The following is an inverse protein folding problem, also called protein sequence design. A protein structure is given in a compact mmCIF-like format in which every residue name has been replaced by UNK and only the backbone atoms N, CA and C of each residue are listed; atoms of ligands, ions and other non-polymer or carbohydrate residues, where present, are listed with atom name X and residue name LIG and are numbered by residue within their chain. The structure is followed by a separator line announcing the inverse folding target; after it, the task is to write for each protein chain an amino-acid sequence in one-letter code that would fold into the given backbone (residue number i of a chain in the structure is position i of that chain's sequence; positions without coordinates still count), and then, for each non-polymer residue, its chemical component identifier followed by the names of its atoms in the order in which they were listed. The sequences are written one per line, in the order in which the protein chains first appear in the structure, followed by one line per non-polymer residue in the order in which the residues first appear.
data_IF_929831707896
#
_entry.id   IF_929831707896
#
_cell.length_a   1.000
_cell.length_b   1.000
_cell.length_c   1.000
_cell.angle_alpha   90.00
_cell.angle_beta   90.00
_cell.angle_gamma   90.00
#
_symmetry.space_group_name_H-M   'P 1'
#
loop_
_entity.id
_entity.type
_entity.pdbx_description
1 polymer ?
#
# COMPACT_ATOMS: atom_id res chain seq x y z
N UNK A 1 3.91 19.70 -9.53
CA UNK A 1 3.17 21.20 -8.71
C UNK A 1 3.44 21.67 -7.58
N UNK A 2 4.04 22.54 -7.54
CA UNK A 2 4.05 23.11 -5.69
C UNK A 2 3.41 23.44 -4.98
N UNK A 3 2.69 22.70 -3.83
CA UNK A 3 1.52 23.23 -3.30
C UNK A 3 1.73 24.64 -2.83
N UNK A 4 0.87 25.53 -3.13
CA UNK A 4 0.55 26.71 -2.03
C UNK A 4 0.36 26.92 -0.49
N UNK A 5 -0.94 25.80 -0.10
CA UNK A 5 -1.22 25.11 1.18
C UNK A 5 -1.21 23.65 1.21
N UNK A 6 -0.20 23.25 2.31
CA UNK A 6 -0.20 21.77 2.51
C UNK A 6 -0.17 22.10 3.90
N UNK A 7 -1.16 21.29 4.93
CA UNK A 7 -1.27 21.31 6.39
C UNK A 7 -1.77 19.94 6.73
N UNK A 8 -1.27 19.18 7.35
CA UNK A 8 -2.04 17.74 8.53
C UNK A 8 -2.30 18.69 9.49
N UNK A 9 -3.30 18.60 10.20
CA UNK A 9 -4.32 18.81 11.39
C UNK A 9 -4.46 17.21 12.47
N UNK A 10 -4.76 16.90 13.37
CA UNK A 10 -5.83 15.79 13.76
C UNK A 10 -6.85 15.61 13.01
N UNK A 11 -7.70 16.49 12.65
CA UNK A 11 -9.08 16.50 12.12
C UNK A 11 -8.80 16.66 10.40
N UNK A 12 -8.17 17.51 10.03
CA UNK A 12 -7.48 17.52 8.19
C UNK A 12 -6.65 17.28 7.74
N UNK A 13 -6.78 17.05 6.48
CA UNK A 13 -5.23 17.14 5.48
C UNK A 13 -5.97 17.75 4.60
N UNK A 14 -5.25 18.85 3.83
CA UNK A 14 -5.77 19.92 2.99
C UNK A 14 -4.47 20.28 2.23
N UNK A 15 -4.39 20.04 0.97
CA UNK A 15 -3.79 20.38 0.47
C UNK A 15 -4.54 20.96 -1.01
N UNK A 16 -3.55 22.16 -1.71
CA UNK A 16 -3.92 23.36 -2.61
C UNK A 16 -2.90 23.38 -3.77
N UNK A 17 -3.25 23.39 -4.88
CA UNK A 17 -2.52 23.82 -6.09
C UNK A 17 -3.20 24.81 -6.40
N UNK A 18 -2.44 25.67 -7.96
CA UNK A 18 -2.66 26.52 -8.26
C UNK A 18 -2.62 26.19 -9.81
N UNK A 19 -3.63 25.93 -10.18
CA UNK A 19 -3.70 25.42 -11.75
C UNK A 19 -3.34 26.59 -12.99
N UNK A 20 -2.49 27.04 -13.24
CA UNK A 20 -2.60 28.08 -14.22
C UNK A 20 -2.99 28.07 -15.75
N UNK A 21 -3.42 26.96 -16.11
CA UNK A 21 -4.45 27.05 -16.60
C UNK A 21 -5.48 27.38 -17.13
N UNK A 22 -6.62 26.83 -16.17
CA UNK A 22 -7.80 27.06 -15.65
C UNK A 22 -7.74 28.46 -14.53
N UNK A 23 -7.08 28.79 -14.25
CA UNK A 23 -6.65 30.48 -13.24
C UNK A 23 -7.52 29.98 -12.25
N UNK A 24 -7.57 28.67 -11.79
CA UNK A 24 -8.07 28.60 -10.43
C UNK A 24 -7.33 27.36 -9.33
N UNK A 25 -7.84 27.40 -8.24
CA UNK A 25 -7.18 26.48 -7.29
C UNK A 25 -8.02 25.31 -7.18
N UNK A 26 -7.22 24.28 -7.40
CA UNK A 26 -7.57 22.90 -7.08
C UNK A 26 -7.30 22.97 -5.52
N UNK A 27 -7.98 21.88 -5.09
CA UNK A 27 -7.65 21.70 -3.58
C UNK A 27 -8.43 20.27 -3.43
N UNK A 28 -7.49 19.81 -2.68
CA UNK A 28 -7.38 18.16 -1.94
C UNK A 28 -7.61 18.05 -0.78
N UNK A 29 -8.50 17.59 -0.15
CA UNK A 29 -9.08 17.80 1.52
C UNK A 29 -9.53 16.44 1.92
N UNK A 30 -9.05 15.71 2.81
CA UNK A 30 -9.45 14.94 3.46
C UNK A 30 -10.11 15.44 4.85
N UNK A 31 -11.09 14.59 5.44
CA UNK A 31 -11.63 15.09 6.63
C UNK A 31 -11.61 13.30 7.56
N UNK A 32 -11.05 13.67 8.74
CA UNK A 32 -11.14 12.10 9.77
C UNK A 32 -11.92 12.26 10.67
N UNK A 33 -12.32 10.89 10.56
CA UNK A 33 -13.63 10.01 11.07
C UNK A 33 -13.41 9.11 12.13
N UNK A 34 -13.67 8.45 13.24
CA UNK A 34 -13.84 7.67 13.69
C UNK A 34 -13.82 6.08 13.13
N UNK A 35 -14.03 5.81 11.93
CA UNK A 35 -13.95 4.92 11.12
C UNK A 35 -14.07 4.71 9.90
N UNK A 36 -13.78 6.04 9.30
CA UNK A 36 -13.90 6.42 7.72
C UNK A 36 -13.04 8.10 7.53
N UNK A 37 -12.69 8.25 6.43
CA UNK A 37 -12.16 9.85 5.94
C UNK A 37 -12.81 9.96 5.39
N UNK A 38 -13.54 11.49 5.10
CA UNK A 38 -14.53 12.15 3.86
C UNK A 38 -13.09 12.80 3.03
N UNK A 39 -12.80 12.65 1.44
CA UNK A 39 -12.17 13.33 0.89
C UNK A 39 -12.88 14.19 -0.16
N UNK A 40 -12.52 14.83 -0.74
CA UNK A 40 -12.86 16.23 -1.53
C UNK A 40 -11.88 16.57 -2.41
N UNK A 41 -11.98 16.62 -3.50
CA UNK A 41 -11.02 16.87 -5.30
C UNK A 41 -11.91 17.92 -5.47
N UNK A 42 -11.55 18.89 -5.48
CA UNK A 42 -12.70 20.35 -5.90
C UNK A 42 -11.85 21.55 -6.52
N UNK A 43 -12.46 22.44 -7.68
CA UNK A 43 -11.89 23.46 -7.46
C UNK A 43 -12.64 24.94 -6.99
N UNK A 44 -12.10 25.50 -7.17
CA UNK A 44 -12.42 26.99 -6.35
C UNK A 44 -11.52 28.06 -6.93
N UNK A 45 -12.15 29.21 -7.24
CA UNK A 45 -12.19 30.63 -7.90
C UNK A 45 -11.22 31.03 -6.78
N UNK A 46 -11.63 31.28 -5.55
CA UNK A 46 -10.32 31.59 -4.69
C UNK A 46 -10.47 30.77 -3.38
N UNK A 47 -9.21 30.86 -2.32
CA UNK A 47 -8.41 30.04 -1.59
C UNK A 47 -9.82 30.78 -0.38
N UNK A 48 -10.72 29.60 0.07
CA UNK A 48 -11.00 29.99 1.66
C UNK A 48 -10.66 28.40 2.35
N UNK A 49 -10.16 28.59 3.39
CA UNK A 49 -10.18 27.21 3.76
C UNK A 49 -11.12 26.52 4.83
N UNK A 50 -11.38 27.69 5.66
CA UNK A 50 -12.68 27.20 6.16
C UNK A 50 -14.08 26.99 5.27
N UNK A 51 -14.57 27.49 3.83
CA UNK A 51 -15.27 26.48 3.09
C UNK A 51 -14.72 25.50 2.68
N UNK A 52 -13.45 24.93 2.37
CA UNK A 52 -12.81 23.77 1.91
C UNK A 52 -13.23 23.19 2.86
N UNK A 53 -12.84 22.96 4.24
CA UNK A 53 -12.98 22.20 5.33
C UNK A 53 -14.82 21.67 5.20
N UNK A 54 -15.67 22.94 5.45
CA UNK A 54 -17.12 22.77 5.40
C UNK A 54 -17.47 22.30 3.89
N UNK A 55 -17.20 22.26 2.94
CA UNK A 55 -17.30 21.70 1.94
C UNK A 55 -16.99 20.01 1.54
N UNK A 56 -15.55 19.73 2.28
CA UNK A 56 -15.30 18.67 2.16
C UNK A 56 -16.00 17.54 3.51
N UNK A 57 -16.17 18.21 4.83
CA UNK A 57 -17.66 17.78 5.33
C UNK A 57 -18.31 17.31 4.71
N UNK A 58 -19.44 18.12 4.21
CA UNK A 58 -20.74 18.32 3.62
C UNK A 58 -20.95 17.06 2.04
N UNK A 59 -19.47 17.21 1.65
CA UNK A 59 -19.91 16.79 0.20
C UNK A 59 -18.98 15.72 0.08
N UNK A 60 -18.14 15.49 0.76
CA UNK A 60 -16.79 14.65 0.73
C UNK A 60 -17.19 13.23 0.20
N UNK A 61 -16.71 12.27 -0.42
CA UNK A 61 -16.68 10.95 -0.57
C UNK A 61 -16.31 10.29 0.47
N UNK A 62 -16.83 9.27 0.91
CA UNK A 62 -16.89 8.48 2.00
C UNK A 62 -15.79 7.58 1.92
N UNK A 63 -14.53 7.65 2.22
CA UNK A 63 -13.67 5.93 2.00
C UNK A 63 -13.49 5.39 3.57
N UNK A 64 -13.69 4.05 4.02
CA UNK A 64 -13.45 2.88 5.02
C UNK A 64 -12.24 3.46 5.42
N UNK A 65 -12.20 3.24 7.06
CA UNK A 65 -10.68 3.18 7.72
C UNK A 65 -11.05 2.01 8.61
N UNK A 66 -9.98 1.77 9.28
CA UNK A 66 -8.43 1.37 8.56
C UNK A 66 -8.74 1.11 6.82
N UNK A 67 -7.49 1.21 6.21
CA UNK A 67 -7.59 0.76 4.92
C UNK A 67 -7.03 -0.40 5.03
N UNK A 68 -7.24 -1.34 4.08
CA UNK A 68 -6.74 -3.00 4.23
C UNK A 68 -6.02 -3.30 2.60
N UNK A 69 -5.26 -4.09 2.33
CA UNK A 69 -4.86 -4.24 1.41
C UNK A 69 -6.42 -4.74 0.55
N UNK A 70 -5.96 -4.46 -0.49
CA UNK A 70 -6.72 -4.91 -1.73
C UNK A 70 -8.54 -4.33 -1.30
N UNK A 71 -8.26 -2.92 -0.69
CA UNK A 71 -9.61 -1.88 -0.63
C UNK A 71 -9.68 -1.64 -2.02
N UNK A 72 -11.10 -1.42 -2.59
CA UNK A 72 -11.07 -0.80 -4.03
C UNK A 72 -9.92 0.71 -3.66
N UNK A 73 -9.94 1.19 -5.14
CA UNK A 73 -9.53 2.16 -5.04
C UNK A 73 -10.87 3.21 -4.81
N UNK A 74 -10.26 4.48 -3.88
CA UNK A 74 -10.86 5.70 -4.04
C UNK A 74 -9.42 6.51 -3.92
N UNK A 75 -9.88 7.73 -3.94
CA UNK A 75 -9.30 8.73 -4.52
C UNK A 75 -8.17 9.17 -3.10
N UNK A 76 -8.52 8.54 -2.13
CA UNK A 76 -8.02 9.16 -1.07
C UNK A 76 -6.65 7.89 -0.64
N UNK A 77 -6.51 6.85 -1.15
CA UNK A 77 -5.41 5.59 -0.70
C UNK A 77 -4.10 5.68 -0.70
N UNK A 78 -4.00 6.11 -2.07
CA UNK A 78 -2.26 6.43 -2.53
C UNK A 78 -1.39 6.26 -1.36
N UNK A 79 -1.38 7.10 -0.26
CA UNK A 79 -0.42 7.35 0.95
C UNK A 79 -0.35 6.09 1.67
N UNK A 80 -1.86 5.29 1.90
CA UNK A 80 -1.93 4.32 2.40
C UNK A 80 -1.33 3.17 2.14
N UNK A 81 -1.25 2.93 0.39
CA UNK A 81 -0.93 1.81 -0.35
C UNK A 81 0.32 2.04 -0.21
N UNK A 82 1.53 3.07 -0.46
CA UNK A 82 2.40 3.11 -0.48
C UNK A 82 2.88 3.08 0.99
N UNK A 83 2.78 3.36 1.82
CA UNK A 83 2.84 2.71 3.46
C UNK A 83 3.15 1.12 3.00
N UNK A 84 2.42 0.81 2.86
CA UNK A 84 1.79 -0.87 2.74
C UNK A 84 3.14 -1.61 1.98
N UNK A 85 3.26 -1.07 0.71
CA UNK A 85 4.66 -0.89 0.03
C UNK A 85 5.86 -0.92 1.07
N UNK A 86 6.31 0.19 1.62
CA UNK A 86 7.38 0.54 2.08
C UNK A 86 7.65 -0.61 3.49
N UNK A 87 6.23 -1.38 3.95
CA UNK A 87 6.68 -1.62 5.26
C UNK A 87 6.98 -3.19 4.49
N UNK A 88 6.55 -3.47 3.49
CA UNK A 88 6.86 -5.00 2.48
C UNK A 88 8.01 -4.76 2.24
N UNK A 89 8.99 -3.80 1.63
CA UNK A 89 10.19 -3.78 1.11
C UNK A 89 11.15 -3.87 2.76
N UNK A 90 10.55 -2.87 3.75
CA UNK A 90 11.79 -3.24 5.05
C UNK A 90 11.84 -4.71 5.50
N UNK A 91 10.19 -5.29 5.75
CA UNK A 91 10.28 -6.73 6.01
C UNK A 91 11.10 -7.88 5.43
N UNK A 92 11.66 -7.33 3.79
CA UNK A 92 12.21 -8.15 2.96
C UNK A 92 13.70 -7.39 2.41
N UNK A 93 14.03 -6.52 3.44
CA UNK A 93 15.64 -5.73 3.13
C UNK A 93 15.76 -4.98 1.59
N UNK A 94 14.48 -4.46 1.14
CA UNK A 94 14.69 -3.93 -0.53
C UNK A 94 14.39 -2.54 0.28
N UNK A 95 14.95 -1.77 -1.00
CA UNK A 95 14.99 -0.26 -0.89
C UNK A 95 13.81 0.08 -2.07
N UNK A 96 12.79 0.64 -0.98
CA UNK A 96 11.64 1.32 -1.51
C UNK A 96 12.03 2.30 -2.66
N UNK A 97 12.79 3.13 -2.77
CA UNK A 97 13.02 4.01 -3.67
C UNK A 97 13.69 3.89 -5.07
N UNK A 98 14.51 2.36 -4.61
CA UNK A 98 15.14 1.85 -6.19
C UNK A 98 14.05 1.00 -6.88
N UNK A 99 13.39 0.50 -6.48
CA UNK A 99 11.87 -0.16 -6.74
C UNK A 99 11.06 0.76 -7.79
N UNK A 100 11.07 1.58 -6.88
CA UNK A 100 9.71 2.58 -7.85
C UNK A 100 10.86 3.40 -8.87
N UNK A 101 11.93 3.43 -8.90
CA UNK A 101 12.50 4.27 -10.00
C UNK A 101 12.87 3.00 -10.87
N UNK A 102 13.08 1.98 -10.59
CA UNK A 102 12.89 0.74 -11.44
C UNK A 102 11.48 0.54 -12.51
N UNK A 103 10.32 0.47 -11.63
CA UNK A 103 8.86 0.93 -12.47
C UNK A 103 8.94 2.34 -13.13
N UNK A 104 9.45 3.08 -12.61
CA UNK A 104 9.27 4.60 -13.38
C UNK A 104 10.71 4.84 -13.37
N UNK A 105 11.60 4.89 -14.42
CA UNK A 105 12.59 5.65 -14.54
C UNK A 105 12.56 7.20 -14.66
N UNK A 106 11.56 7.56 -15.44
CA UNK A 106 11.11 9.39 -15.25
C UNK A 106 11.20 9.87 -13.85
N UNK A 107 10.60 8.85 -13.07
CA UNK A 107 10.56 9.74 -11.43
C UNK A 107 12.41 9.89 -10.55
N UNK A 108 12.81 10.94 -10.70
CA UNK A 108 13.80 11.57 -10.23
C UNK A 108 13.60 11.81 -9.10
N UNK A 109 12.53 12.04 -8.21
CA UNK A 109 12.63 12.54 -6.85
C UNK A 109 12.22 11.16 -6.11
N UNK A 110 13.23 11.15 -4.83
CA UNK A 110 13.19 10.20 -4.07
C UNK A 110 11.55 10.27 -3.28
N UNK A 111 10.69 9.45 -3.11
CA UNK A 111 9.68 9.35 -2.17
C UNK A 111 9.94 9.26 -0.70
N UNK A 112 9.35 10.22 -0.03
CA UNK A 112 9.82 11.02 1.61
C UNK A 112 8.76 9.94 2.53
N UNK A 113 9.65 8.68 2.88
CA UNK A 113 8.30 7.99 2.77
C UNK A 113 8.49 7.70 4.66
N UNK A 114 9.20 8.69 5.42
CA UNK A 114 8.76 9.20 6.76
C UNK A 114 7.47 9.98 6.63
N UNK A 115 7.44 10.91 5.39
CA UNK A 115 6.13 11.73 5.62
C UNK A 115 4.74 11.15 5.61
N UNK A 116 5.05 9.80 4.08
CA UNK A 116 3.90 8.49 3.99
C UNK A 116 3.53 8.10 5.05
N UNK A 117 4.42 7.46 5.46
CA UNK A 117 4.16 6.93 7.40
C UNK A 117 3.40 7.64 8.24
N UNK A 118 3.78 9.04 8.41
CA UNK A 118 3.02 10.07 9.07
C UNK A 118 1.62 9.96 8.41
N UNK A 119 1.31 10.18 7.20
CA UNK A 119 0.28 10.34 7.13
C UNK A 119 -0.99 9.13 6.94
N UNK A 120 0.07 8.08 6.35
CA UNK A 120 -0.95 6.84 6.49
C UNK A 120 -1.59 6.12 7.44
N UNK A 121 -0.58 6.44 8.80
CA UNK A 121 -0.93 6.04 10.39
C UNK A 121 -1.95 7.17 11.09
N UNK A 122 -2.33 8.52 10.32
CA UNK A 122 -3.25 9.38 10.67
C UNK A 122 -4.42 9.16 9.78
N UNK A 123 -4.18 8.66 8.29
CA UNK A 123 -5.72 7.83 7.72
C UNK A 123 -5.86 6.21 8.41
N UNK A 124 -5.25 5.60 9.41
CA UNK A 124 -5.43 4.26 10.06
C UNK A 124 -5.29 3.52 8.91
N UNK A 125 -4.22 3.66 8.46
CA UNK A 125 -3.89 2.17 7.41
C UNK A 125 -3.53 0.58 8.76
N UNK A 126 -3.56 -0.46 7.91
CA UNK A 126 -3.90 -1.58 8.47
C UNK A 126 -2.57 -2.44 8.19
N UNK A 127 -1.81 -2.71 8.93
CA UNK A 127 -0.80 -3.49 8.19
C UNK A 127 0.00 -5.04 8.58
N UNK A 128 -0.03 -5.25 7.69
CA UNK A 128 -0.47 -7.44 8.01
C UNK A 128 0.77 -7.82 9.04
N UNK A 129 0.55 -8.59 9.89
CA UNK A 129 1.34 -8.77 10.78
C UNK A 129 2.86 -9.53 10.42
N UNK A 130 2.67 -10.05 9.08
CA UNK A 130 3.54 -11.21 8.57
C UNK A 130 3.49 -10.57 6.69
N UNK A 131 4.10 -11.11 6.46
CA UNK A 131 4.16 -10.46 4.37
C UNK A 131 3.87 -12.39 4.23
N UNK A 132 2.88 -13.28 3.80
CA UNK A 132 2.66 -14.38 3.11
C UNK A 132 2.56 -14.09 2.04
N UNK A 133 2.54 -14.61 0.80
CA UNK A 133 2.38 -14.86 -0.09
C UNK A 133 0.69 -14.38 -0.68
N UNK A 134 -0.34 -14.68 -0.02
CA UNK A 134 -1.57 -14.54 -0.11
C UNK A 134 -1.37 -12.81 0.28
N UNK A 135 -0.41 -11.78 1.17
CA UNK A 135 -0.73 -10.50 1.33
C UNK A 135 0.18 -9.84 0.50
N UNK A 136 1.47 -10.50 -0.02
CA UNK A 136 1.68 -10.04 -1.31
C UNK A 136 0.90 -9.96 -2.50
N UNK A 137 0.24 -10.64 -2.66
CA UNK A 137 -0.98 -10.69 -3.77
C UNK A 137 -2.18 -9.11 -4.11
N UNK A 138 -2.22 -9.29 -2.35
CA UNK A 138 -2.93 -8.35 -2.10
C UNK A 138 -2.28 -7.20 -2.66
N UNK A 139 -1.14 -6.74 -2.11
CA UNK A 139 -0.15 -5.40 -2.27
C UNK A 139 -0.45 -4.87 -3.65
N UNK A 140 -0.19 -6.15 -4.56
CA UNK A 140 -0.18 -5.73 -5.85
C UNK A 140 -0.94 -5.56 -6.22
N UNK A 141 -2.24 -6.27 -6.38
CA UNK A 141 -4.16 -5.64 -6.26
C UNK A 141 -4.10 -4.18 -6.00
N UNK A 142 -3.77 -3.52 -4.60
CA UNK A 142 -3.62 -2.35 -3.83
C UNK A 142 -2.52 -1.31 -5.17
N UNK A 143 -1.61 -1.77 -5.49
CA UNK A 143 -0.34 -1.15 -6.57
C UNK A 143 -1.28 -0.79 -7.81
N UNK A 144 -2.17 -2.15 -8.21
CA UNK A 144 -2.70 -1.36 -9.49
C UNK A 144 -4.20 -0.83 -9.07
N UNK A 145 -4.90 -0.55 -7.89
CA UNK A 145 -5.65 0.24 -8.01
C UNK A 145 -5.14 1.56 -7.98
N UNK A 146 -4.39 2.40 -7.54
CA UNK A 146 -4.01 3.33 -7.88
C UNK A 146 -2.66 3.42 -9.14
N UNK A 147 -2.89 2.95 -10.41
CA UNK A 147 -1.98 2.75 -10.88
C UNK A 147 -0.76 2.59 -11.34
N UNK A 148 0.13 1.77 -10.13
CA UNK A 148 1.43 1.28 -10.07
C UNK A 148 1.78 -0.37 -10.42
N UNK A 149 0.84 0.18 -11.66
CA UNK A 149 0.77 -1.78 -12.25
C UNK A 149 2.89 -2.41 -12.87
N UNK A 150 3.70 -1.76 -13.52
CA UNK A 150 5.38 -1.87 -13.31
C UNK A 150 5.45 -2.00 -11.82
N UNK A 151 5.33 -1.28 -11.36
CA UNK A 151 5.89 -1.86 -9.59
C UNK A 151 4.89 -2.93 -8.79
N UNK A 152 3.46 -2.82 -9.06
CA UNK A 152 3.23 -4.56 -8.88
C UNK A 152 3.50 -5.95 -8.71
N UNK A 153 4.42 -5.65 -10.86
CA UNK A 153 5.02 -6.45 -11.49
C UNK A 153 6.15 -6.87 -11.10
N UNK A 154 7.18 -5.97 -10.37
CA UNK A 154 8.63 -6.30 -9.86
C UNK A 154 7.95 -6.80 -8.84
N UNK A 155 7.41 -6.43 -7.56
CA UNK A 155 7.34 -7.54 -6.41
C UNK A 155 6.92 -8.48 -6.59
N UNK A 156 6.01 -8.91 -7.67
CA UNK A 156 5.73 -9.92 -8.36
C UNK A 156 7.28 -11.16 -8.55
N UNK A 157 7.99 -10.56 -9.25
CA UNK A 157 8.82 -11.19 -9.64
C UNK A 157 9.81 -11.40 -8.56
N UNK A 158 10.40 -10.30 -7.55
CA UNK A 158 10.93 -10.52 -6.26
C UNK A 158 10.53 -11.45 -5.57
N UNK A 159 8.96 -11.71 -4.95
CA UNK A 159 8.52 -12.76 -4.33
C UNK A 159 8.66 -13.94 -5.13
N UNK A 160 8.76 -14.03 -6.40
CA UNK A 160 8.66 -15.78 -6.81
C UNK A 160 10.33 -15.68 -7.00
N UNK A 161 11.43 -15.40 -7.13
CA UNK A 161 13.07 -15.47 -6.56
C UNK A 161 13.29 -15.24 -5.41
N UNK A 162 12.48 -14.87 -4.25
CA UNK A 162 12.47 -15.04 -2.70
C UNK A 162 11.75 -16.46 -2.63
N UNK A 163 10.61 -16.92 -2.66
CA UNK A 163 9.81 -18.49 -2.99
C UNK A 163 11.05 -19.68 -2.82
N UNK A 164 11.12 -19.22 -4.55
CA UNK A 164 12.08 -20.52 -5.05
C UNK A 164 13.43 -20.58 -4.60
N UNK A 165 14.07 -19.66 -3.90
CA UNK A 165 15.47 -19.86 -3.54
C UNK A 165 15.17 -20.78 -1.95
N UNK A 166 14.10 -20.00 -1.28
CA UNK A 166 13.48 -20.77 -0.11
C UNK A 166 13.25 -22.61 -0.37
N UNK A 167 12.83 -22.95 -1.40
CA UNK A 167 12.45 -23.77 -1.74
C UNK A 167 13.53 -24.87 -1.94
N UNK A 168 14.68 -24.11 -2.61
CA UNK A 168 15.89 -24.91 -3.19
C UNK A 168 16.73 -25.15 -1.48
N UNK A 169 16.91 -24.26 -0.67
CA UNK A 169 17.21 -24.16 0.60
C UNK A 169 16.81 -25.61 1.25
N UNK A 170 15.43 -25.52 1.53
CA UNK A 170 14.60 -26.71 2.26
C UNK A 170 14.62 -28.31 1.52
N UNK A 171 14.89 -28.45 0.22
CA UNK A 171 14.97 -29.41 -0.57
C UNK A 171 16.27 -30.34 -0.16
N UNK A 172 17.46 -29.11 -0.67
CA UNK A 172 18.97 -29.16 -0.03
C UNK A 172 18.77 -30.19 1.42
N UNK A 173 18.00 -29.76 2.20
CA UNK A 173 17.97 -29.54 3.81
C UNK A 173 17.32 -31.27 4.48
N UNK A 174 16.91 -31.87 3.58
CA UNK A 174 15.93 -32.64 3.09
C UNK A 174 14.61 -32.66 4.18
N UNK A 175 14.21 -30.84 4.26
CA UNK A 175 13.18 -30.86 6.15
C UNK A 175 12.11 -30.58 4.82
N UNK A 176 11.57 -30.82 3.90
CA UNK A 176 10.46 -31.00 3.66
C UNK A 176 10.11 -31.58 1.99
N UNK A 177 9.23 -32.81 2.23
CA UNK A 177 9.34 -34.14 1.00
C UNK A 177 7.74 -33.06 0.23
N UNK A 178 7.47 -32.62 -0.54
CA UNK A 178 6.08 -32.11 -1.50
C UNK A 178 5.60 -33.37 -2.15
N UNK A 179 4.45 -33.02 -1.94
CA UNK A 179 3.47 -34.12 -2.91
C UNK A 179 2.64 -33.06 -3.84
N UNK A 180 2.91 -33.33 -5.39
CA UNK A 180 2.44 -32.40 -6.46
C UNK A 180 0.88 -32.81 -6.25
N UNK A 181 0.18 -32.42 -6.43
CA UNK A 181 -1.27 -32.67 -6.27
C UNK A 181 -1.31 -32.26 -7.80
N UNK A 182 -2.66 -33.38 -8.42
CA UNK A 182 -2.75 -32.94 -9.82
C UNK A 182 -3.55 -31.97 -10.79
N UNK A 183 -3.85 -31.10 -9.42
CA UNK A 183 -4.61 -29.78 -9.96
C UNK A 183 -4.07 -28.28 -9.88
N UNK A 184 -3.05 -28.36 -9.96
CA UNK A 184 -1.43 -27.44 -9.65
C UNK A 184 -1.89 -26.78 -8.61
N UNK A 185 -2.47 -27.26 -7.46
CA UNK A 185 -1.73 -26.60 -5.92
C UNK A 185 -1.04 -27.30 -5.12
N UNK A 186 0.65 -26.96 -4.72
CA UNK A 186 1.20 -27.07 -3.67
C UNK A 186 0.84 -27.16 -2.56
N UNK A 187 0.67 -28.48 -1.56
CA UNK A 187 0.44 -28.50 -0.26
C UNK A 187 1.99 -28.99 0.50
N UNK A 188 2.55 -27.82 1.03
CA UNK A 188 3.73 -28.28 1.56
C UNK A 188 3.01 -28.81 3.19
N UNK A 189 3.68 -29.85 3.19
CA UNK A 189 3.70 -30.89 4.58
C UNK A 189 4.90 -30.19 5.52
N UNK A 190 5.39 -29.62 5.97
CA UNK A 190 6.29 -29.24 6.80
C UNK A 190 7.05 -30.07 8.18
N UNK A 191 8.17 -31.19 7.94
CA UNK A 191 8.78 -31.40 9.02
C UNK A 191 9.74 -31.01 9.83
N UNK A 192 9.01 -30.46 11.16
CA UNK A 192 9.48 -29.24 11.99
C UNK A 192 10.51 -30.04 12.48
N UNK A 193 12.01 -30.25 12.03
CA UNK A 193 13.18 -30.36 12.93
C UNK A 193 13.48 -29.13 13.96
N UNK A 194 13.45 -29.13 15.56
CA UNK A 194 13.90 -28.09 16.31
C UNK A 194 15.36 -27.65 15.68
N UNK A 195 15.13 -26.57 15.25
CA UNK A 195 15.64 -25.21 15.77
C UNK A 195 15.51 -24.01 14.71
N UNK A 196 14.57 -22.53 15.03
CA UNK A 196 14.77 -21.53 14.43
C UNK A 196 14.11 -21.27 12.97
N UNK A 197 13.26 -21.85 12.47
CA UNK A 197 12.69 -21.53 11.78
C UNK A 197 11.07 -21.20 11.56
N UNK A 198 10.56 -19.85 10.48
CA UNK A 198 9.21 -19.44 10.42
C UNK A 198 8.24 -20.85 10.17
N UNK A 199 7.19 -20.88 10.99
CA UNK A 199 6.46 -21.82 10.93
C UNK A 199 5.35 -21.13 9.44
N UNK A 200 5.82 -21.44 8.56
CA UNK A 200 4.70 -21.27 7.76
C UNK A 200 3.20 -21.99 7.50
N UNK A 201 2.12 -21.34 8.54
CA UNK A 201 0.88 -22.33 8.74
C UNK A 201 0.15 -21.48 8.05
N UNK A 202 -0.69 -21.83 6.91
CA UNK A 202 -1.96 -21.80 6.69
C UNK A 202 -2.88 -22.85 5.93
N UNK A 203 -3.00 -24.34 6.96
CA UNK A 203 -3.89 -25.23 6.23
C UNK A 203 -4.71 -24.35 7.02
N UNK A 204 -5.96 -24.04 6.47
CA UNK A 204 -7.22 -24.22 6.68
C UNK A 204 -8.21 -25.36 5.97
N UNK A 205 -8.09 -26.88 6.69
CA UNK A 205 -9.39 -26.98 5.85
C UNK A 205 -10.64 -26.84 6.80
N UNK A 206 -11.28 -26.19 5.77
CA UNK A 206 -13.16 -26.26 6.13
C UNK A 206 -13.76 -27.33 5.54
N UNK A 207 -14.13 -28.17 6.56
CA UNK A 207 -15.10 -29.38 6.54
C UNK A 207 -16.31 -29.01 5.65
#
# INVERSE_FOLDING_TARGET
MKPLYDKLTDEFDIWIGYDNSKQNYLSFSKYKRSRSVKYLCRRYNKINIDNIKLDTIKKGIVSKRPYKLAQRCDGSIDTCVYYLFNDFCESFKLDPNELIREANPQENQPTDFIEIKKYAEWERVELPKKWSLSKIKLLQESLHEINHHDLANLISDYSLNLFDQYEKILSVNNLVRFRKLSHGYMTAKLIAFKKNYVVLTDLKDKK
#
